data_IF_286390944815
#
_entry.id   IF_286390944815
#
_cell.length_a   1.000
_cell.length_b   1.000
_cell.length_c   1.000
_cell.angle_alpha   90.00
_cell.angle_beta   90.00
_cell.angle_gamma   90.00
#
_symmetry.space_group_name_H-M   'P 1'
#
loop_
_entity.id
_entity.type
_entity.pdbx_description
1 polymer ?
#
# COMPACT_ATOMS: atom_id res chain seq x y z
N UNK A 1 24.19 13.14 3.34
CA UNK A 1 25.13 12.06 3.39
C UNK A 1 24.47 10.78 3.38
N UNK A 2 24.41 9.75 2.38
CA UNK A 2 23.76 9.28 2.28
C UNK A 2 23.79 7.45 2.62
N UNK A 3 24.65 7.21 3.11
CA UNK A 3 25.86 5.93 3.13
C UNK A 3 25.34 4.64 4.33
N UNK A 4 23.87 4.89 4.85
CA UNK A 4 23.36 3.94 5.62
C UNK A 4 21.91 3.81 5.66
N UNK A 5 21.24 4.59 4.78
CA UNK A 5 19.81 4.07 4.99
C UNK A 5 18.97 2.99 4.67
N UNK A 6 19.77 2.38 3.66
CA UNK A 6 19.08 0.95 3.32
C UNK A 6 20.23 -0.12 3.10
N UNK A 7 21.15 0.27 3.56
CA UNK A 7 22.74 -0.88 4.05
C UNK A 7 22.22 -2.59 4.21
N UNK A 8 21.17 -2.65 5.65
CA UNK A 8 20.77 -3.40 5.73
C UNK A 8 20.05 -4.69 4.88
N UNK A 9 19.33 -4.31 3.58
CA UNK A 9 18.76 -4.80 2.52
C UNK A 9 19.19 -4.65 1.71
N UNK A 10 20.20 -4.16 1.57
CA UNK A 10 21.46 -4.52 0.22
C UNK A 10 22.06 -5.59 -0.23
N UNK A 11 22.45 -6.36 0.89
CA UNK A 11 23.61 -7.93 0.61
C UNK A 11 22.45 -8.75 0.40
N UNK A 12 20.90 -7.98 1.34
CA UNK A 12 19.87 -9.43 0.73
C UNK A 12 19.86 -9.24 -0.41
N UNK A 13 19.08 -8.20 -1.10
CA UNK A 13 18.69 -7.60 -2.32
C UNK A 13 19.89 -8.45 -3.70
N UNK A 14 21.02 -7.97 -3.10
CA UNK A 14 22.38 -8.53 -3.77
C UNK A 14 22.05 -10.23 -4.26
N UNK A 15 22.54 -10.13 -2.85
CA UNK A 15 22.68 -12.14 -2.67
C UNK A 15 21.55 -12.89 -3.46
N UNK A 16 20.03 -11.94 -3.88
CA UNK A 16 19.03 -12.52 -4.19
C UNK A 16 19.09 -12.53 -6.39
N UNK A 17 20.18 -12.22 -6.20
CA UNK A 17 20.13 -11.90 -8.06
C UNK A 17 19.03 -10.96 -8.41
N UNK A 18 19.24 -9.77 -7.86
CA UNK A 18 18.67 -8.36 -8.36
C UNK A 18 19.60 -7.03 -8.21
N UNK A 19 20.91 -7.52 -8.54
CA UNK A 19 21.89 -6.60 -8.69
C UNK A 19 21.76 -5.03 -9.59
N UNK A 20 20.60 -5.25 -10.43
CA UNK A 20 20.05 -3.96 -10.64
C UNK A 20 19.24 -2.86 -9.75
N UNK A 21 18.38 -3.37 -9.19
CA UNK A 21 17.78 -3.04 -8.34
C UNK A 21 18.49 -2.71 -6.79
N UNK A 22 19.66 -3.47 -6.69
CA UNK A 22 20.85 -2.62 -5.36
C UNK A 22 21.59 -1.18 -5.85
N UNK A 23 21.79 -1.71 -7.25
CA UNK A 23 22.77 -0.24 -8.53
C UNK A 23 21.18 1.05 -8.23
N UNK A 24 20.07 0.74 -8.60
CA UNK A 24 19.14 2.32 -8.39
C UNK A 24 19.04 2.16 -6.71
N UNK A 25 19.17 1.48 -5.54
CA UNK A 25 18.82 1.79 -4.32
C UNK A 25 20.33 2.83 -4.33
N UNK A 26 21.19 2.07 -4.74
CA UNK A 26 22.06 3.06 -4.28
C UNK A 26 22.65 4.74 -4.72
N UNK A 27 22.06 4.48 -5.98
CA UNK A 27 22.25 5.83 -6.66
C UNK A 27 20.99 6.73 -7.01
N UNK A 28 19.92 6.18 -6.69
CA UNK A 28 18.47 7.23 -6.64
C UNK A 28 17.89 7.91 -5.36
N UNK A 29 18.13 7.15 -3.99
CA UNK A 29 17.86 7.60 -2.60
C UNK A 29 18.89 8.62 -2.10
N UNK A 30 18.35 9.66 -1.99
CA UNK A 30 19.00 10.56 -1.03
C UNK A 30 18.40 10.80 0.04
N UNK A 31 19.21 11.19 1.33
CA UNK A 31 18.52 11.62 2.85
C UNK A 31 19.76 12.30 3.06
N UNK A 32 19.04 13.55 3.34
CA UNK A 32 19.67 14.50 4.33
C UNK A 32 18.87 15.38 5.33
N UNK A 33 19.34 15.96 6.15
CA UNK A 33 18.61 17.43 6.64
C UNK A 33 18.53 18.55 5.79
N UNK A 34 17.17 19.53 5.57
CA UNK A 34 17.47 20.41 4.91
C UNK A 34 17.42 20.16 3.01
N UNK A 35 17.67 19.00 2.68
CA UNK A 35 18.12 18.62 1.22
C UNK A 35 16.70 19.85 0.74
N UNK A 36 15.61 19.90 1.11
CA UNK A 36 15.16 20.68 0.16
C UNK A 36 15.14 22.12 -0.05
N UNK A 37 15.75 23.00 0.39
CA UNK A 37 16.64 24.14 0.01
C UNK A 37 17.30 24.14 -0.89
N UNK A 38 17.96 22.77 -1.32
CA UNK A 38 19.52 22.40 -2.37
C UNK A 38 17.95 22.38 -3.47
N UNK A 39 16.77 22.33 -3.72
CA UNK A 39 16.32 21.62 -4.79
C UNK A 39 16.44 22.68 -6.16
N UNK A 40 16.98 23.43 -6.12
CA UNK A 40 17.43 24.27 -7.52
C UNK A 40 18.70 23.91 -8.23
N UNK A 41 19.58 23.60 -7.55
CA UNK A 41 20.56 22.87 -7.51
C UNK A 41 20.60 21.38 -7.69
N UNK A 42 19.46 20.58 -6.68
CA UNK A 42 19.51 19.06 -7.43
C UNK A 42 18.55 19.41 -8.64
N UNK A 43 17.57 20.30 -9.02
CA UNK A 43 16.83 20.43 -10.63
C UNK A 43 17.89 20.40 -11.95
N UNK A 44 19.08 21.34 -11.33
CA UNK A 44 20.31 21.36 -12.53
C UNK A 44 20.87 20.04 -12.79
N UNK A 45 20.71 19.02 -11.75
CA UNK A 45 21.72 18.05 -12.51
C UNK A 45 20.52 17.22 -13.46
N UNK A 46 19.19 17.52 -13.66
CA UNK A 46 18.51 16.92 -14.65
C UNK A 46 18.72 17.80 -16.21
N UNK A 47 18.63 17.14 -17.04
CA UNK A 47 18.57 17.95 -18.52
C UNK A 47 16.75 18.47 -18.58
N UNK A 48 16.95 19.36 -18.66
CA UNK A 48 15.74 20.79 -19.23
C UNK A 48 15.19 21.06 -18.39
N UNK A 49 14.12 21.64 -18.34
CA UNK A 49 13.00 22.50 -17.30
C UNK A 49 11.92 21.62 -16.61
N UNK A 50 12.66 21.56 -15.53
CA UNK A 50 12.18 21.00 -14.07
C UNK A 50 10.02 21.66 -14.47
N UNK A 51 9.28 20.83 -13.78
CA UNK A 51 7.89 21.36 -13.08
C UNK A 51 7.25 20.51 -11.96
N UNK A 52 6.96 21.71 -11.00
CA UNK A 52 6.95 21.38 -9.90
C UNK A 52 5.69 20.91 -9.41
N UNK A 53 5.00 19.86 -9.19
CA UNK A 53 3.18 19.27 -8.57
C UNK A 53 3.28 19.37 -7.10
N UNK A 54 2.57 20.57 -6.48
CA UNK A 54 2.59 20.34 -4.66
C UNK A 54 1.20 20.24 -4.65
N UNK A 55 1.04 20.91 -3.20
CA UNK A 55 -0.52 21.04 -2.99
C UNK A 55 -0.30 22.56 -1.63
N UNK A 56 -1.43 23.32 -1.42
CA UNK A 56 -1.55 24.15 -0.67
C UNK A 56 -0.47 24.12 0.75
N UNK A 57 -0.35 22.58 1.24
CA UNK A 57 0.12 22.41 2.28
C UNK A 57 1.89 22.23 2.16
N UNK A 58 2.29 21.27 1.01
CA UNK A 58 3.72 21.48 0.42
C UNK A 58 4.45 22.23 -0.05
N UNK A 59 3.70 23.35 -0.83
CA UNK A 59 4.08 24.40 -1.54
C UNK A 59 4.52 25.64 -0.10
N UNK A 60 4.49 25.44 0.80
CA UNK A 60 4.84 26.03 1.91
C UNK A 60 6.26 25.96 2.66
N UNK A 61 6.70 24.93 2.20
CA UNK A 61 7.81 24.32 2.13
C UNK A 61 9.01 25.06 1.44
N UNK A 62 8.44 26.05 0.27
CA UNK A 62 8.61 26.11 -1.06
C UNK A 62 9.53 27.50 -0.36
N UNK A 63 10.69 27.96 -0.96
CA UNK A 63 10.91 29.31 -0.83
C UNK A 63 10.13 30.71 -2.08
N UNK A 64 10.14 31.77 -1.92
CA UNK A 64 9.84 32.48 -3.08
C UNK A 64 10.69 32.08 -4.61
N UNK A 65 12.04 32.00 -4.33
CA UNK A 65 12.70 31.94 -5.10
C UNK A 65 12.70 30.96 -6.00
N UNK A 66 12.69 29.86 -5.33
CA UNK A 66 12.20 28.59 -5.81
C UNK A 66 10.87 28.34 -6.40
N UNK A 67 9.63 29.12 -6.36
CA UNK A 67 8.75 29.41 -7.52
C UNK A 67 8.52 30.51 -7.85
N UNK A 68 9.62 30.99 -8.14
CA UNK A 68 9.69 32.20 -9.06
C UNK A 68 10.45 31.29 -10.33
N UNK A 69 11.18 30.21 -9.90
CA UNK A 69 12.15 29.17 -10.91
C UNK A 69 12.13 28.50 -11.67
N UNK A 70 10.77 28.22 -11.10
CA UNK A 70 9.75 26.88 -11.79
C UNK A 70 8.51 26.75 -12.45
N UNK A 71 8.03 26.94 -13.57
CA UNK A 71 6.69 26.25 -13.45
C UNK A 71 5.85 25.07 -12.28
N UNK A 72 4.86 25.37 -11.79
CA UNK A 72 4.07 24.51 -10.97
C UNK A 72 2.66 24.60 -10.99
N UNK A 73 2.42 23.49 -10.52
CA UNK A 73 0.32 23.31 -10.40
C UNK A 73 0.38 23.01 -8.86
N UNK A 74 -0.26 23.99 -8.33
CA UNK A 74 -0.52 23.49 -7.10
C UNK A 74 -2.41 23.42 -6.79
N UNK A 75 -2.37 22.30 -6.24
CA UNK A 75 -3.18 21.83 -6.06
C UNK A 75 -4.08 22.46 -4.59
N UNK A 76 -5.11 23.52 -5.03
CA UNK A 76 -5.54 23.89 -3.96
C UNK A 76 -6.87 23.41 -2.82
N UNK A 77 -7.32 22.60 -3.41
CA UNK A 77 -8.84 21.73 -2.86
C UNK A 77 -8.42 20.62 -1.87
N UNK A 78 -9.04 20.17 -1.19
CA UNK A 78 -9.13 18.33 -0.89
C UNK A 78 -8.85 17.43 -2.48
N UNK A 79 -7.78 16.77 -2.49
CA UNK A 79 -7.35 15.99 -3.70
C UNK A 79 -7.62 14.66 -2.70
N UNK A 80 -7.60 13.92 -4.22
CA UNK A 80 -7.27 12.18 -3.94
C UNK A 80 -6.42 12.12 -5.57
N UNK A 81 -5.43 11.15 -5.61
CA UNK A 81 -4.95 10.92 -7.16
C UNK A 81 -6.26 10.03 -8.02
N UNK A 82 -6.34 11.33 -9.30
CA UNK A 82 -7.45 11.22 -10.20
C UNK A 82 -7.53 11.08 -11.15
N UNK A 83 -7.70 10.40 -12.18
CA UNK A 83 -7.37 10.56 -14.06
C UNK A 83 -8.15 12.09 -14.21
N UNK A 84 -8.70 12.94 -13.51
CA UNK A 84 -8.97 14.30 -13.86
C UNK A 84 -7.43 15.09 -13.39
N UNK A 85 -7.20 14.76 -12.60
CA UNK A 85 -5.45 15.17 -11.69
C UNK A 85 -4.98 15.24 -12.82
N UNK A 86 -4.56 13.65 -12.93
CA UNK A 86 -3.65 12.97 -13.82
C UNK A 86 -3.58 14.16 -15.14
N UNK A 87 -4.57 13.94 -15.77
CA UNK A 87 -5.06 14.68 -17.08
C UNK A 87 -4.53 16.36 -17.10
N UNK A 88 -4.74 16.75 -16.14
CA UNK A 88 -4.57 18.74 -15.61
C UNK A 88 -2.95 18.48 -15.36
N UNK A 89 -2.39 17.93 -14.63
CA UNK A 89 -1.51 17.90 -14.41
C UNK A 89 -0.06 17.39 -15.66
N UNK A 90 -0.64 16.87 -16.57
CA UNK A 90 -0.16 16.37 -18.08
C UNK A 90 -0.15 17.13 -19.22
N UNK A 91 -1.74 18.06 -18.92
CA UNK A 91 -1.28 18.99 -19.23
C UNK A 91 -0.75 20.51 -19.11
N UNK A 92 -0.74 20.71 -18.04
CA UNK A 92 0.16 21.77 -17.66
C UNK A 92 1.40 21.62 -17.96
N UNK A 93 2.16 20.68 -17.42
CA UNK A 93 3.84 20.26 -17.59
C UNK A 93 4.02 20.43 -18.76
N UNK A 94 3.33 20.01 -20.16
CA UNK A 94 3.03 19.54 -21.28
C UNK A 94 4.98 19.82 -22.36
N UNK A 95 5.29 21.36 -21.41
CA UNK A 95 6.51 21.90 -21.94
C UNK A 95 7.21 21.50 -21.39
N UNK A 96 7.25 21.17 -19.81
CA UNK A 96 8.23 20.55 -19.07
C UNK A 96 9.36 19.07 -19.33
N UNK A 97 10.67 19.45 -19.03
CA UNK A 97 11.31 17.73 -19.63
C UNK A 97 11.24 17.43 -18.59
N UNK A 98 11.07 16.84 -16.99
CA UNK A 98 10.25 16.24 -16.01
C UNK A 98 9.77 16.89 -14.79
N UNK A 99 9.33 16.16 -14.31
CA UNK A 99 8.42 16.31 -12.73
C UNK A 99 9.34 16.24 -11.69
N UNK A 100 8.48 16.79 -10.77
CA UNK A 100 9.15 17.59 -9.15
C UNK A 100 7.48 17.04 -8.41
N UNK A 101 7.86 15.94 -7.77
CA UNK A 101 6.89 15.36 -6.93
C UNK A 101 7.30 15.99 -5.87
N UNK A 102 6.47 16.90 -4.73
CA UNK A 102 6.29 17.65 -3.90
C UNK A 102 5.49 17.60 -3.51
N UNK A 103 5.55 16.52 -2.78
CA UNK A 103 3.89 15.70 -1.55
C UNK A 103 4.34 14.37 -1.26
N UNK A 104 3.07 13.75 -1.01
CA UNK A 104 3.68 12.19 -0.36
C UNK A 104 2.30 11.52 -1.25
N UNK A 105 1.72 10.22 -0.82
CA UNK A 105 0.71 9.37 -1.51
C UNK A 105 0.71 9.92 -2.89
N UNK A 106 -0.95 11.00 -2.83
CA UNK A 106 -1.61 10.99 -4.00
C UNK A 106 -0.80 11.88 -4.63
N UNK A 107 0.15 13.08 -4.64
CA UNK A 107 1.07 13.52 -5.75
C UNK A 107 1.62 12.61 -6.19
N UNK A 108 2.66 11.85 -5.28
CA UNK A 108 3.92 11.10 -5.81
C UNK A 108 2.90 10.39 -7.14
N UNK A 109 2.16 9.44 -6.67
CA UNK A 109 1.14 8.43 -7.79
C UNK A 109 0.35 9.69 -8.87
N UNK A 110 0.31 10.75 -8.73
CA UNK A 110 -0.22 11.42 -10.22
C UNK A 110 1.30 11.48 -11.14
N UNK A 111 2.03 11.84 -10.42
CA UNK A 111 3.34 12.67 -10.76
C UNK A 111 3.98 11.45 -11.50
N UNK A 112 4.09 9.65 -10.82
CA UNK A 112 4.72 8.89 -10.90
C UNK A 112 4.03 8.16 -12.56
N UNK A 113 2.30 8.49 -12.59
CA UNK A 113 1.61 8.14 -13.49
C UNK A 113 1.88 9.01 -14.59
N UNK A 114 1.88 10.60 -14.52
CA UNK A 114 1.70 11.34 -15.75
C UNK A 114 3.20 11.36 -16.34
N UNK A 115 4.65 10.96 -15.61
CA UNK A 115 5.48 10.62 -15.83
C UNK A 115 5.99 8.95 -16.87
N UNK A 116 5.08 8.45 -16.52
CA UNK A 116 4.88 7.24 -17.32
C UNK A 116 4.27 7.39 -18.67
N UNK A 117 3.30 8.15 -18.61
CA UNK A 117 2.41 8.02 -20.07
C UNK A 117 3.01 9.03 -20.78
N UNK A 118 3.61 9.96 -20.24
CA UNK A 118 4.55 11.12 -21.33
C UNK A 118 5.94 10.57 -21.68
N UNK A 119 6.49 9.62 -21.17
CA UNK A 119 7.77 8.86 -20.94
C UNK A 119 8.81 10.14 -20.26
N UNK A 120 8.02 11.12 -19.77
CA UNK A 120 9.30 12.21 -18.85
C UNK A 120 9.70 12.05 -17.60
N UNK A 121 10.98 11.99 -16.97
CA UNK A 121 11.67 11.63 -15.74
C UNK A 121 10.58 12.40 -14.98
N UNK A 122 10.54 11.23 -13.46
CA UNK A 122 10.26 12.78 -12.61
C UNK A 122 11.51 12.21 -11.69
N UNK A 123 11.42 13.28 -10.19
CA UNK A 123 12.07 13.02 -8.99
C UNK A 123 11.00 13.06 -8.16
N UNK A 124 11.47 12.23 -7.05
CA UNK A 124 9.99 12.65 -5.68
C UNK A 124 10.83 12.96 -4.34
N UNK A 125 10.11 14.15 -3.99
CA UNK A 125 10.20 14.67 -2.36
C UNK A 125 9.80 14.54 -1.79
N UNK A 126 9.46 13.20 -1.13
CA UNK A 126 8.83 12.74 0.39
C UNK A 126 8.06 13.55 1.34
N UNK A 127 7.04 14.21 1.28
CA UNK A 127 6.66 15.09 2.72
C UNK A 127 6.29 14.41 3.86
N UNK A 128 5.49 12.95 3.49
CA UNK A 128 5.51 12.70 4.61
C UNK A 128 5.51 11.11 4.99
N UNK A 129 6.17 9.74 5.35
CA UNK A 129 6.33 8.77 5.44
C UNK A 129 4.67 8.22 5.48
N UNK A 130 3.89 7.69 4.38
CA UNK A 130 2.67 8.03 5.01
C UNK A 130 1.53 6.47 4.01
N UNK A 131 2.79 6.14 2.78
CA UNK A 131 2.51 4.78 2.20
C UNK A 131 3.85 4.15 1.43
N UNK A 132 3.71 2.98 1.02
CA UNK A 132 4.70 2.57 0.24
C UNK A 132 5.17 2.78 -1.24
N UNK A 133 4.35 4.01 -1.83
CA UNK A 133 4.11 4.08 -3.24
C UNK A 133 5.39 5.03 -3.61
N UNK A 134 6.03 5.51 -2.89
CA UNK A 134 7.58 5.67 -3.45
C UNK A 134 8.35 4.99 -4.38
N UNK A 135 8.57 4.24 -4.15
CA UNK A 135 9.19 2.79 -4.61
C UNK A 135 8.55 1.58 -5.35
N UNK A 136 7.16 1.80 -5.42
CA UNK A 136 5.92 0.88 -6.13
C UNK A 136 6.25 0.76 -7.94
N UNK A 137 5.89 -0.06 -8.16
CA UNK A 137 6.03 -0.30 -9.78
C UNK A 137 4.62 0.24 -10.28
N UNK A 138 3.87 0.19 -9.28
CA UNK A 138 2.19 1.26 -10.22
C UNK A 138 2.05 2.43 -9.17
N UNK A 139 0.72 3.02 -9.60
CA UNK A 139 -0.09 4.31 -9.34
C UNK A 139 -0.93 3.81 -9.00
N UNK A 140 -1.88 4.54 -7.73
CA UNK A 140 -2.90 3.84 -7.28
C UNK A 140 -4.15 5.23 -7.58
N UNK A 141 -4.75 5.25 -9.08
CA UNK A 141 -5.76 6.47 -9.20
C UNK A 141 -6.90 5.63 -9.73
N UNK A 142 -7.79 6.79 -9.22
CA UNK A 142 -9.26 6.89 -9.20
C UNK A 142 -9.70 6.85 -10.57
N UNK A 143 -10.28 6.48 -11.05
CA UNK A 143 -10.45 6.12 -12.35
C UNK A 143 -12.28 6.96 -12.57
N UNK A 144 -12.47 7.10 -13.73
CA UNK A 144 -13.84 8.33 -13.99
C UNK A 144 -14.82 7.59 -13.48
N UNK A 145 -15.69 6.47 -13.19
CA UNK A 145 -15.81 5.29 -12.64
C UNK A 145 -16.02 5.44 -11.27
N UNK A 146 -15.12 5.99 -10.71
CA UNK A 146 -15.11 6.16 -9.03
C UNK A 146 -13.81 5.00 -8.48
N UNK A 147 -13.79 3.85 -9.27
CA UNK A 147 -12.92 2.35 -9.20
C UNK A 147 -11.47 2.78 -9.05
N UNK A 148 -10.70 2.43 -7.92
CA UNK A 148 -9.75 2.66 -8.12
C UNK A 148 -8.86 1.94 -8.22
N UNK A 149 -8.02 2.36 -9.35
CA UNK A 149 -7.25 0.72 -10.14
C UNK A 149 -5.76 1.26 -9.75
N UNK A 150 -4.59 0.08 -9.74
CA UNK A 150 -3.35 0.17 -9.65
C UNK A 150 -2.91 -0.12 -10.76
N UNK A 151 -2.67 0.76 -11.97
CA UNK A 151 -1.80 1.19 -12.77
C UNK A 151 -0.56 0.89 -12.93
N UNK A 152 0.25 0.54 -13.82
CA UNK A 152 1.52 0.42 -14.37
C UNK A 152 2.13 1.57 -14.20
N UNK A 153 2.91 2.13 -13.67
CA UNK A 153 3.83 2.95 -13.82
C UNK A 153 5.62 2.75 -14.10
N UNK A 154 6.21 4.12 -13.63
CA UNK A 154 7.74 3.78 -13.44
C UNK A 154 8.22 4.45 -12.33
N UNK A 155 9.31 4.14 -11.71
CA UNK A 155 10.01 4.27 -10.51
C UNK A 155 10.63 6.12 -10.94
N UNK A 156 10.76 6.47 -10.06
CA UNK A 156 10.88 7.96 -9.82
C UNK A 156 12.73 7.93 -9.79
N UNK A 157 13.36 8.87 -11.07
CA UNK A 157 14.56 8.77 -11.11
C UNK A 157 15.84 9.18 -10.18
N UNK A 158 15.18 9.88 -9.04
CA UNK A 158 15.82 10.03 -7.66
C UNK A 158 14.32 10.29 -6.50
N UNK A 159 14.57 9.99 -5.39
CA UNK A 159 14.25 10.29 -4.35
C UNK A 159 15.03 11.56 -3.42
N UNK A 160 13.91 12.13 -3.18
CA UNK A 160 15.15 12.96 -2.18
C UNK A 160 14.17 13.21 -0.77
N UNK A 161 14.61 12.74 0.13
CA UNK A 161 13.85 12.85 1.57
C UNK A 161 14.67 13.95 2.52
N UNK A 162 14.20 14.38 3.16
CA UNK A 162 14.39 15.29 3.62
C UNK A 162 13.84 15.14 5.42
N UNK A 163 14.84 14.76 5.96
CA UNK A 163 14.72 14.36 7.33
C UNK A 163 13.46 15.66 8.09
N UNK A 164 14.19 16.76 8.45
CA UNK A 164 13.20 18.30 8.82
C UNK A 164 12.11 17.73 8.19
N UNK A 165 11.11 17.62 7.25
CA UNK A 165 10.13 17.85 6.74
C UNK A 165 9.38 16.28 7.16
N UNK A 166 9.99 15.48 7.01
CA UNK A 166 9.36 14.01 7.65
C UNK A 166 9.23 14.03 8.79
N UNK A 167 9.83 14.80 9.47
CA UNK A 167 9.85 14.60 10.92
C UNK A 167 8.45 15.53 11.62
N UNK A 168 8.36 16.70 10.57
CA UNK A 168 7.16 17.61 10.70
C UNK A 168 5.72 17.37 10.06
N UNK A 169 5.80 16.29 9.94
CA UNK A 169 4.76 15.42 8.71
C UNK A 169 3.62 15.76 9.69
N UNK A 170 2.21 15.53 9.46
CA UNK A 170 1.01 15.29 10.26
C UNK A 170 1.34 13.99 10.95
N UNK A 171 0.93 14.39 12.04
CA UNK A 171 0.70 12.84 12.79
C UNK A 171 -0.05 11.74 12.04
N UNK A 172 -0.96 12.22 11.71
CA UNK A 172 -2.26 11.61 10.98
C UNK A 172 -1.61 10.45 10.14
N UNK A 173 -0.79 11.44 8.78
CA UNK A 173 0.01 10.56 7.94
C UNK A 173 1.08 9.44 8.71
N UNK A 174 1.68 9.89 9.32
CA UNK A 174 3.00 8.91 10.01
C UNK A 174 2.12 7.99 10.47
N UNK A 175 1.20 7.85 10.92
CA UNK A 175 0.10 6.75 11.26
C UNK A 175 -0.37 5.75 10.14
N UNK A 176 -0.98 6.69 9.75
CA UNK A 176 -1.55 6.32 8.16
C UNK A 176 0.35 5.01 7.59
N UNK A 177 0.79 5.57 7.51
CA UNK A 177 2.24 4.88 6.54
C UNK A 177 2.58 3.64 7.62
N UNK A 178 2.31 3.87 8.92
CA UNK A 178 3.12 2.91 10.27
C UNK A 178 1.99 1.46 9.82
N UNK A 179 0.49 2.51 9.59
CA UNK A 179 -0.65 1.12 9.41
C UNK A 179 -0.69 0.47 8.13
N UNK A 180 0.09 1.16 6.67
CA UNK A 180 0.24 0.50 5.76
C UNK A 180 1.20 -0.47 5.53
N UNK A 181 2.46 -0.08 6.83
CA UNK A 181 3.42 -0.96 6.71
C UNK A 181 3.01 -2.30 7.37
N UNK A 182 2.42 -1.82 8.04
CA UNK A 182 2.07 -3.31 9.39
C UNK A 182 1.08 -4.24 8.96
N UNK A 183 0.30 -4.08 7.68
CA UNK A 183 -0.48 -4.64 7.23
C UNK A 183 0.25 -6.36 6.50
N UNK A 184 1.19 -5.73 6.35
CA UNK A 184 2.17 -6.73 5.68
C UNK A 184 2.34 -8.06 6.08
N UNK A 185 1.92 -8.13 7.69
CA UNK A 185 1.54 -9.44 8.46
C UNK A 185 0.60 -10.03 8.04
N UNK A 186 -0.98 -9.63 8.02
CA UNK A 186 -1.70 -10.49 7.10
C UNK A 186 -1.46 -10.65 5.40
N UNK A 187 -1.25 -9.63 4.87
CA UNK A 187 -0.82 -9.67 3.05
C UNK A 187 0.31 -10.82 3.94
N UNK A 188 1.24 -11.24 4.26
CA UNK A 188 2.22 -12.49 3.91
C UNK A 188 1.58 -13.84 4.45
N UNK A 189 0.61 -13.99 5.22
CA UNK A 189 -0.30 -14.59 5.25
C UNK A 189 -1.46 -14.95 4.36
N UNK A 190 -2.10 -14.03 3.63
CA UNK A 190 -2.71 -13.94 2.77
C UNK A 190 -2.22 -14.92 1.20
N UNK A 191 -1.01 -14.45 0.94
CA UNK A 191 -0.25 -14.69 -0.34
C UNK A 191 0.06 -16.45 0.35
N UNK A 192 0.61 -16.76 1.37
CA UNK A 192 1.65 -17.80 1.58
C UNK A 192 0.12 -19.05 1.90
N UNK A 193 -1.22 -18.80 2.33
CA UNK A 193 -2.14 -19.64 1.72
C UNK A 193 -2.33 -20.00 0.47
N UNK A 194 -2.73 -19.09 -0.14
CA UNK A 194 -3.05 -19.25 -1.56
C UNK A 194 -2.27 -19.40 -2.80
N UNK A 195 -0.92 -19.55 -2.26
CA UNK A 195 0.23 -20.03 -2.99
C UNK A 195 0.51 -21.76 -2.79
N UNK A 196 0.14 -21.97 -1.09
CA UNK A 196 -0.31 -23.68 -1.08
C UNK A 196 -1.04 -24.45 -1.78
N UNK A 197 -2.30 -23.43 -1.24
CA UNK A 197 -3.52 -24.08 -2.03
C UNK A 197 -3.55 -23.92 -3.48
N UNK A 198 -3.38 -23.34 -4.06
CA UNK A 198 -3.42 -22.79 -5.79
C UNK A 198 -1.85 -22.95 -6.23
N UNK A 199 -0.76 -23.23 -5.83
CA UNK A 199 0.49 -23.80 -6.47
C UNK A 199 1.06 -22.98 -6.91
N UNK A 200 0.41 -21.47 -6.73
CA UNK A 200 0.92 -20.10 -7.44
C UNK A 200 2.20 -19.87 -6.68
N UNK A 201 3.16 -18.90 -7.08
CA UNK A 201 4.37 -18.34 -6.85
C UNK A 201 4.42 -18.07 -5.76
N UNK A 202 5.21 -17.76 -4.98
CA UNK A 202 5.63 -17.22 -3.66
C UNK A 202 7.15 -16.67 -3.26
N UNK A 203 7.07 -15.71 -2.88
CA UNK A 203 8.62 -15.04 -2.71
C UNK A 203 8.67 -14.46 -1.45
N UNK A 204 9.62 -14.91 -0.52
CA UNK A 204 10.05 -14.58 0.28
C UNK A 204 10.96 -13.16 0.89
N UNK A 205 11.17 -13.18 0.11
CA UNK A 205 12.42 -11.99 -0.47
C UNK A 205 11.74 -10.55 0.28
N UNK A 206 10.67 -10.30 -0.52
CA UNK A 206 9.97 -8.90 0.40
C UNK A 206 10.11 -8.50 1.83
N UNK A 207 9.74 -9.55 2.29
CA UNK A 207 9.19 -9.80 3.98
C UNK A 207 11.01 -10.13 4.46
N UNK A 208 11.95 -10.48 3.88
CA UNK A 208 13.48 -10.58 4.23
C UNK A 208 13.92 -8.99 3.90
N UNK A 209 13.80 -8.57 3.21
CA UNK A 209 14.69 -6.70 2.85
C UNK A 209 14.06 -6.09 4.24
N UNK A 210 12.52 -6.80 4.56
CA UNK A 210 11.81 -5.61 5.63
C UNK A 210 12.27 -5.89 7.38
N UNK A 211 12.57 -7.16 7.55
CA UNK A 211 12.15 -7.93 8.91
C UNK A 211 13.20 -6.96 9.59
N UNK A 212 14.12 -6.49 9.71
CA UNK A 212 15.13 -5.72 10.45
C UNK A 212 14.26 -4.05 10.92
N UNK A 213 13.84 -3.57 9.46
CA UNK A 213 12.77 -2.45 9.71
C UNK A 213 11.61 -2.56 10.16
N UNK A 214 10.92 -3.55 10.80
CA UNK A 214 10.09 -4.52 10.84
C UNK A 214 9.90 -4.29 12.43
N UNK A 215 11.22 -5.50 12.91
CA UNK A 215 11.11 -5.48 14.74
C UNK A 215 11.60 -4.19 15.04
N UNK A 216 12.39 -3.00 14.67
CA UNK A 216 12.57 -1.91 15.03
C UNK A 216 11.43 -1.05 15.31
N UNK A 217 10.40 -1.11 14.56
CA UNK A 217 9.35 -0.29 14.28
C UNK A 217 8.41 -0.78 15.38
N UNK A 218 8.50 -2.17 16.10
CA UNK A 218 7.57 -3.24 16.43
C UNK A 218 7.78 -2.59 18.25
N UNK A 219 9.46 -2.73 18.27
CA UNK A 219 10.47 -2.03 19.37
C UNK A 219 9.67 -0.89 19.83
N UNK A 220 9.67 0.19 18.86
CA UNK A 220 10.41 1.84 19.28
C UNK A 220 9.13 2.09 18.27
N UNK A 221 7.36 1.75 18.28
CA UNK A 221 6.45 2.30 17.74
C UNK A 221 6.19 3.37 18.82
N UNK A 222 6.95 3.74 20.11
CA UNK A 222 6.09 4.77 20.60
C UNK A 222 7.20 6.09 19.75
N UNK A 223 8.26 6.15 19.62
CA UNK A 223 9.14 6.75 18.92
C UNK A 223 8.06 7.99 17.75
N UNK A 224 7.06 6.82 17.01
CA UNK A 224 6.09 7.61 16.29
C UNK A 224 5.71 8.81 16.79
N UNK A 225 4.73 8.84 17.41
CA UNK A 225 3.67 9.80 18.40
C UNK A 225 4.85 10.62 18.66
N UNK A 226 6.24 10.24 19.53
CA UNK A 226 7.00 11.30 19.91
C UNK A 226 7.77 12.36 19.07
N UNK A 227 7.37 12.15 17.79
CA UNK A 227 8.37 12.67 16.87
C UNK A 227 9.75 12.21 16.89
N UNK A 228 9.83 11.32 17.56
CA UNK A 228 11.62 10.52 17.27
C UNK A 228 12.14 10.24 15.95
N UNK A 229 12.79 11.52 15.30
CA UNK A 229 13.22 11.29 13.99
C UNK A 229 14.03 9.96 13.61
N UNK A 230 14.91 9.33 14.79
CA UNK A 230 14.93 7.62 13.92
C UNK A 230 13.91 7.26 13.71
N UNK A 231 12.64 6.99 14.83
CA UNK A 231 12.01 5.73 14.74
C UNK A 231 11.15 5.94 13.29
N UNK A 232 10.81 7.73 12.60
CA UNK A 232 10.16 8.03 11.93
C UNK A 232 11.35 7.56 10.43
N UNK A 233 12.07 7.65 10.18
CA UNK A 233 13.53 7.82 9.11
C UNK A 233 13.37 5.77 8.67
N UNK A 234 13.07 5.04 9.94
CA UNK A 234 12.87 3.43 9.98
C UNK A 234 11.50 3.64 9.35
N UNK A 235 10.38 3.76 9.96
CA UNK A 235 9.04 4.19 9.24
C UNK A 235 9.46 4.38 7.65
N UNK A 236 10.29 5.56 7.17
CA UNK A 236 10.39 5.67 5.59
C UNK A 236 10.99 4.66 5.41
N UNK A 237 12.43 4.30 5.61
CA UNK A 237 13.01 2.66 5.56
C UNK A 237 11.99 2.15 4.95
N UNK A 238 11.64 1.32 5.95
CA UNK A 238 10.46 0.58 5.60
C UNK A 238 9.76 -0.01 4.38
N UNK A 239 9.12 1.60 4.40
CA UNK A 239 7.96 1.85 3.51
C UNK A 239 8.47 1.71 1.99
N UNK A 240 10.24 2.09 2.26
CA UNK A 240 10.81 2.25 0.53
C UNK A 240 10.78 0.80 0.65
N UNK A 241 11.39 -0.22 1.59
CA UNK A 241 12.25 -1.42 1.03
C UNK A 241 10.48 -2.43 1.01
N UNK A 242 8.83 -1.82 1.51
CA UNK A 242 7.86 -2.37 0.94
C UNK A 242 7.67 -2.36 -0.60
N UNK A 243 7.59 -0.72 -0.91
CA UNK A 243 7.81 -0.50 -2.58
C UNK A 243 8.83 -1.54 -3.40
N UNK A 244 10.04 -1.52 -2.88
CA UNK A 244 11.04 -2.30 -3.63
C UNK A 244 10.51 -4.17 -3.39
N UNK A 245 10.33 -4.48 -2.42
CA UNK A 245 9.86 -5.65 -2.47
C UNK A 245 8.48 -6.13 -3.19
N UNK A 246 7.62 -4.73 -3.79
CA UNK A 246 6.60 -5.05 -4.81
C UNK A 246 7.14 -5.05 -6.29
N UNK A 247 8.53 -4.02 -6.56
CA UNK A 247 9.40 -4.21 -7.68
C UNK A 247 9.74 -5.07 -8.23
N UNK A 248 10.49 -6.04 -6.80
CA UNK A 248 10.65 -7.27 -6.96
C UNK A 248 10.00 -8.32 -7.33
N UNK A 249 9.15 -8.41 -7.10
CA UNK A 249 7.69 -9.32 -7.32
C UNK A 249 7.02 -9.15 -8.57
N UNK A 250 7.35 -8.10 -9.41
CA UNK A 250 6.26 -7.62 -10.08
C UNK A 250 4.97 -7.41 -9.92
N UNK A 251 4.42 -7.59 -8.67
CA UNK A 251 3.26 -7.18 -8.31
C UNK A 251 2.87 -6.89 -6.70
N UNK A 252 1.34 -6.16 -6.34
CA UNK A 252 1.02 -6.04 -5.10
C UNK A 252 1.03 -6.85 -4.42
N UNK A 253 1.30 -8.47 -4.37
CA UNK A 253 1.40 -9.19 -3.50
C UNK A 253 1.76 -9.37 -2.34
N UNK A 254 3.08 -8.62 -2.45
CA UNK A 254 3.78 -8.85 -0.72
C UNK A 254 3.37 -7.63 0.55
N UNK A 255 2.29 -6.99 -0.45
CA UNK A 255 1.94 -5.66 0.55
C UNK A 255 0.16 -5.29 0.41
N UNK A 256 -0.36 -6.24 -0.36
CA UNK A 256 -1.96 -5.60 -0.51
C UNK A 256 -2.34 -7.03 -0.78
N UNK A 257 -3.69 -7.79 0.01
CA UNK A 257 -4.32 -8.68 -0.02
C UNK A 257 -5.76 -8.37 0.85
N UNK A 258 -6.14 -8.79 1.73
CA UNK A 258 -7.84 -8.66 2.06
C UNK A 258 -7.29 -7.81 2.80
N UNK A 259 -6.67 -7.23 3.25
CA UNK A 259 -7.00 -6.17 4.14
C UNK A 259 -7.34 -4.77 3.00
N UNK A 260 -5.94 -4.92 2.16
CA UNK A 260 -6.21 -3.57 0.68
C UNK A 260 -7.70 -4.19 0.05
N UNK A 261 -8.13 -5.26 0.13
CA UNK A 261 -9.48 -5.28 -0.27
C UNK A 261 -10.57 -4.77 0.18
N UNK A 262 -10.75 -5.00 1.46
CA UNK A 262 -11.89 -4.50 2.62
C UNK A 262 -11.65 -2.92 2.41
N UNK A 263 -10.23 -2.27 2.35
CA UNK A 263 -10.06 -0.74 2.73
C UNK A 263 -10.33 -0.37 0.77
N UNK A 264 -10.08 -0.78 -0.26
CA UNK A 264 -10.57 -0.74 -1.53
C UNK A 264 -12.09 -0.48 -1.67
N UNK A 265 -12.46 -1.45 -1.04
CA UNK A 265 -14.64 -1.35 -0.91
C UNK A 265 -15.32 -0.39 -0.05
N UNK A 266 -14.71 -0.13 0.90
CA UNK A 266 -14.89 0.96 1.67
C UNK A 266 -14.51 2.28 1.02
N UNK A 267 -13.28 2.21 0.92
CA UNK A 267 -12.92 3.13 -0.17
C UNK A 267 -14.14 3.80 -1.14
N UNK A 268 -14.75 3.22 -1.70
CA UNK A 268 -15.40 3.19 -3.27
C UNK A 268 -16.84 3.22 -3.11
N UNK A 269 -17.24 2.95 -1.62
CA UNK A 269 -18.52 3.50 -1.22
C UNK A 269 -18.63 4.55 -0.38
N UNK A 270 -17.59 4.70 0.25
CA UNK A 270 -17.23 6.21 1.29
C UNK A 270 -16.49 6.78 0.76
N UNK A 271 -16.62 8.27 0.05
CA UNK A 271 -16.02 8.96 -0.51
C UNK A 271 -15.27 10.29 0.61
N UNK A 272 -15.25 9.92 1.33
CA UNK A 272 -15.15 10.92 2.61
C UNK A 272 -13.84 10.67 2.19
N UNK A 273 -12.69 11.85 3.00
CA UNK A 273 -11.19 11.76 2.68
C UNK A 273 -10.82 10.91 3.89
N UNK A 274 -10.36 9.60 3.97
CA UNK A 274 -9.38 8.98 4.68
C UNK A 274 -8.37 8.67 3.73
N UNK A 275 -7.11 8.91 4.87
CA UNK A 275 -5.88 8.40 4.11
C UNK A 275 -6.06 6.79 4.16
N UNK A 276 -5.21 6.63 2.85
CA UNK A 276 -5.12 4.82 2.67
C UNK A 276 -4.93 4.16 3.86
N UNK A 277 -3.91 4.86 4.68
CA UNK A 277 -3.09 3.69 5.82
C UNK A 277 -4.20 3.73 6.64
N UNK A 278 -5.19 4.55 7.18
CA UNK A 278 -6.25 4.97 8.01
C UNK A 278 -7.41 3.65 7.74
N UNK A 279 -7.64 3.49 6.61
CA UNK A 279 -8.58 2.11 6.30
C UNK A 279 -7.84 0.93 6.45
N UNK A 280 -6.50 1.09 6.23
CA UNK A 280 -5.72 0.05 6.16
C UNK A 280 -5.79 -0.55 7.55
N UNK A 281 -5.47 0.37 8.55
CA UNK A 281 -5.57 0.29 10.05
C UNK A 281 -6.80 -1.16 10.54
N UNK A 282 -7.79 -0.44 10.49
CA UNK A 282 -9.12 -1.05 10.69
C UNK A 282 -9.27 -2.43 9.85
N UNK A 283 -8.84 -2.45 8.46
CA UNK A 283 -9.14 -4.17 7.64
C UNK A 283 -7.60 -4.68 8.27
N UNK A 284 -7.06 -4.57 8.85
CA UNK A 284 -5.81 -5.15 8.99
C UNK A 284 -5.77 -5.93 9.87
N UNK A 285 -6.35 -5.44 11.48
CA UNK A 285 -7.38 -6.01 12.46
C UNK A 285 -8.60 -6.86 12.43
N UNK A 286 -9.16 -6.78 11.30
CA UNK A 286 -10.32 -7.16 10.47
C UNK A 286 -9.46 -8.59 9.99
N UNK A 287 -8.80 -8.89 9.31
CA UNK A 287 -7.74 -9.66 8.57
C UNK A 287 -6.76 -10.56 9.63
N UNK A 288 -6.39 -9.87 10.47
CA UNK A 288 -5.64 -11.07 11.86
C UNK A 288 -6.82 -11.40 12.50
N UNK A 289 -8.29 -10.82 13.22
CA UNK A 289 -8.99 -11.81 13.99
C UNK A 289 -9.32 -13.09 12.75
N UNK A 290 -9.98 -12.42 12.08
CA UNK A 290 -10.04 -13.44 10.93
C UNK A 290 -9.39 -14.98 10.54
N UNK A 291 -7.96 -14.13 10.43
CA UNK A 291 -6.46 -15.64 10.01
C UNK A 291 -6.64 -16.04 11.50
N UNK A 292 -6.40 -15.37 12.67
CA UNK A 292 -6.44 -16.26 13.92
C UNK A 292 -7.43 -17.43 14.24
N UNK A 293 -9.03 -17.08 13.90
CA UNK A 293 -9.74 -17.45 13.72
C UNK A 293 -9.87 -18.73 12.89
N UNK A 294 -9.79 -18.56 11.94
CA UNK A 294 -9.74 -20.14 10.65
C UNK A 294 -8.53 -20.36 11.42
N UNK A 295 -7.29 -20.41 11.75
CA UNK A 295 -6.03 -21.12 11.94
C UNK A 295 -6.08 -22.07 13.25
N UNK A 296 -7.01 -21.28 14.44
CA UNK A 296 -6.98 -22.28 15.69
C UNK A 296 -8.29 -23.09 15.41
N UNK A 297 -9.20 -22.87 14.70
CA UNK A 297 -10.71 -23.35 14.41
C UNK A 297 -10.15 -25.05 13.94
N UNK A 298 -11.18 -25.66 13.55
CA UNK A 298 -11.50 -26.74 13.26
C UNK A 298 -11.11 -26.40 11.66
N UNK A 299 -10.40 -27.11 10.77
CA UNK A 299 -9.95 -27.46 9.98
C UNK A 299 -11.65 -26.60 8.55
N UNK A 300 -11.17 -25.16 7.79
CA UNK A 300 -12.50 -25.07 7.11
C UNK A 300 -12.39 -26.22 5.83
N UNK A 301 -14.01 -25.86 5.72
CA UNK A 301 -14.63 -27.64 4.42
C UNK A 301 -14.91 -26.36 3.94
N UNK A 302 -14.05 -26.31 2.47
CA UNK A 302 -14.43 -24.99 1.15
C UNK A 302 -15.82 -25.69 0.47
N UNK A 303 -17.16 -24.91 -0.14
CA UNK A 303 -17.86 -25.25 -0.89
C UNK A 303 -17.42 -24.53 -2.09
N UNK A 304 -18.53 -24.55 -3.06
CA UNK A 304 -18.10 -23.95 -4.44
C UNK A 304 -18.75 -22.98 -4.45
N UNK A 305 -18.45 -21.40 -5.41
CA UNK A 305 -19.26 -20.12 -5.12
C UNK A 305 -20.25 -20.06 -5.48
N UNK A 306 -20.96 -19.66 -3.77
CA UNK A 306 -22.41 -19.29 -4.18
C UNK A 306 -23.17 -17.86 -4.32
N UNK A 307 -21.98 -17.15 -4.58
CA UNK A 307 -22.01 -15.51 -4.69
C UNK A 307 -22.99 -15.67 -6.16
N UNK A 308 -24.31 -15.05 -5.98
CA UNK A 308 -24.72 -14.58 -7.61
C UNK A 308 -24.56 -13.26 -7.83
N UNK A 309 -25.21 -12.52 -8.63
CA UNK A 309 -25.03 -11.42 -8.93
C UNK A 309 -26.43 -10.50 -8.19
N UNK A 310 -27.64 -11.04 -7.94
CA UNK A 310 -28.48 -10.54 -6.94
C UNK A 310 -28.19 -10.38 -5.67
N UNK A 311 -27.43 -11.23 -4.70
CA UNK A 311 -26.71 -11.31 -3.99
C UNK A 311 -25.41 -9.53 -3.51
N UNK A 312 -25.08 -9.54 -4.37
CA UNK A 312 -23.93 -8.78 -4.90
C UNK A 312 -24.74 -7.08 -5.46
N UNK A 313 -25.21 -6.85 -5.99
CA UNK A 313 -26.64 -5.90 -6.09
C UNK A 313 -27.31 -5.16 -4.57
N UNK A 314 -27.50 -6.30 -3.95
CA UNK A 314 -28.04 -5.80 -2.10
C UNK A 314 -26.92 -4.87 -1.65
N UNK A 315 -25.88 -5.05 -2.19
CA UNK A 315 -24.77 -4.27 -1.36
C UNK A 315 -23.73 -3.38 -2.00
N UNK A 316 -23.88 -3.06 -3.55
CA UNK A 316 -23.06 -2.66 -4.48
C UNK A 316 -24.06 -2.56 -5.34
N UNK A 317 -23.73 -0.67 -6.36
CA UNK A 317 -24.63 -0.13 -7.39
C UNK A 317 -23.88 -1.39 -8.37
N UNK A 318 -25.30 -1.23 -9.25
CA UNK A 318 -25.70 -1.97 -11.15
C UNK A 318 -24.51 -1.71 -11.27
N UNK A 319 -23.91 -1.14 -11.34
CA UNK A 319 -22.53 0.12 -12.19
C UNK A 319 -21.11 -1.35 -11.82
N UNK A 320 -20.90 -1.35 -11.10
CA UNK A 320 -19.36 -1.91 -9.87
C UNK A 320 -19.76 -3.43 -10.65
N UNK A 321 -21.06 -3.88 -10.19
CA UNK A 321 -21.55 -5.55 -9.82
C UNK A 321 -21.40 -6.19 -11.00
N UNK A 322 -21.21 -5.47 -12.38
CA UNK A 322 -20.50 -6.60 -13.12
C UNK A 322 -19.09 -6.52 -13.03
N UNK A 323 -18.10 -5.62 -12.62
CA UNK A 323 -16.83 -5.70 -13.21
C UNK A 323 -16.68 -6.51 -11.94
N UNK A 324 -17.07 -6.64 -10.61
CA UNK A 324 -16.85 -7.39 -9.64
C UNK A 324 -16.95 -8.70 -9.84
N UNK A 325 -18.60 -9.46 -10.79
CA UNK A 325 -19.11 -10.67 -10.95
C UNK A 325 -17.60 -11.11 -12.31
N UNK A 326 -17.57 -10.20 -12.75
CA UNK A 326 -16.08 -10.89 -13.71
C UNK A 326 -14.95 -10.98 -13.28
N UNK A 327 -14.50 -10.38 -11.97
CA UNK A 327 -13.65 -10.29 -11.77
C UNK A 327 -13.57 -11.55 -10.90
N UNK A 328 -14.61 -12.07 -9.75
CA UNK A 328 -15.45 -13.18 -9.43
C UNK A 328 -15.35 -14.26 -10.12
N UNK A 329 -15.32 -14.41 -11.46
CA UNK A 329 -15.34 -15.39 -11.87
C UNK A 329 -14.06 -15.90 -12.62
N UNK A 330 -12.79 -15.25 -12.18
CA UNK A 330 -11.26 -15.56 -12.34
C UNK A 330 -11.13 -16.41 -11.55
N UNK A 331 -11.49 -16.65 -10.28
CA UNK A 331 -11.25 -17.41 -8.76
C UNK A 331 -12.23 -18.21 -8.71
N UNK A 332 -13.39 -18.40 -9.66
CA UNK A 332 -14.46 -19.52 -9.04
C UNK A 332 -14.41 -20.46 -8.61
N UNK A 333 -14.53 -20.99 -7.91
CA UNK A 333 -14.69 -22.26 -7.00
C UNK A 333 -15.80 -23.25 -7.61
N UNK A 334 -15.57 -24.05 -8.73
CA UNK A 334 -16.26 -25.45 -8.56
C UNK A 334 -16.20 -26.65 -7.83
N UNK A 335 -17.14 -27.68 -7.56
CA UNK A 335 -17.25 -28.58 -6.92
C UNK A 335 -15.91 -29.50 -7.05
N UNK A 336 -14.87 -29.80 -8.04
CA UNK A 336 -13.99 -30.27 -8.26
C UNK A 336 -12.99 -29.77 -7.71
N UNK A 337 -12.59 -28.03 -8.10
CA UNK A 337 -11.40 -27.00 -7.49
C UNK A 337 -12.02 -27.39 -5.78
N UNK A 338 -12.90 -27.04 -5.14
CA UNK A 338 -13.92 -27.23 -3.97
C UNK A 338 -13.02 -28.74 -3.22
N UNK A 339 -13.47 -29.64 -4.02
CA UNK A 339 -12.89 -30.51 -3.40
C UNK A 339 -11.14 -31.10 -3.15
N UNK A 340 -10.68 -30.83 -4.28
CA UNK A 340 -9.26 -30.78 -4.79
C UNK A 340 -8.25 -29.68 -3.27
N UNK A 341 -9.07 -28.83 -3.00
CA UNK A 341 -8.60 -27.96 -2.16
C UNK A 341 -8.44 -28.14 -0.71
N UNK A 342 -9.54 -28.74 -1.07
CA UNK A 342 -10.07 -29.94 0.58
C UNK A 342 -9.47 -31.11 0.70
N UNK A 343 -9.08 -31.50 -0.37
CA UNK A 343 -7.78 -32.69 0.19
C UNK A 343 -6.60 -32.25 0.71
N UNK A 344 -6.25 -30.93 -0.24
CA UNK A 344 -4.63 -30.54 0.16
C UNK A 344 -4.52 -29.68 1.97
N UNK A 345 -6.14 -29.06 1.67
CA UNK A 345 -6.16 -28.91 3.57
C UNK A 345 -6.21 -30.24 4.59
N UNK A 346 -6.91 -31.34 3.94
CA UNK A 346 -7.22 -32.71 5.00
C UNK A 346 -5.39 -32.81 5.21
N UNK A 347 -4.54 -33.01 4.48
CA UNK A 347 -3.44 -33.53 4.74
C UNK A 347 -2.74 -32.55 5.03
N UNK A 348 -2.75 -31.24 5.13
CA UNK A 348 -1.99 -30.47 5.36
C UNK A 348 -2.05 -29.23 6.45
N UNK A 349 -3.65 -29.30 6.49
CA UNK A 349 -4.11 -28.13 7.48
C UNK A 349 -3.38 -27.73 8.62
N UNK A 350 -2.52 -28.99 9.68
CA UNK A 350 -1.97 -28.36 10.85
C UNK A 350 -0.61 -27.83 10.34
N UNK A 351 0.07 -28.30 9.22
CA UNK A 351 1.14 -27.74 8.62
C UNK A 351 0.86 -26.36 8.62
N UNK A 352 0.00 -25.95 7.55
CA UNK A 352 -0.21 -24.66 7.05
C UNK A 352 -0.79 -23.51 7.85
N UNK A 353 -1.18 -24.37 8.94
CA UNK A 353 -2.45 -23.08 9.94
C UNK A 353 -1.07 -23.04 10.95
N UNK A 354 -0.28 -23.56 11.64
CA UNK A 354 1.24 -23.74 12.15
C UNK A 354 2.29 -21.95 11.24
N UNK A 355 2.22 -22.69 9.76
CA UNK A 355 2.94 -22.11 9.02
C UNK A 355 2.34 -20.27 9.04
N UNK A 356 1.75 -19.92 8.84
CA UNK A 356 0.77 -18.58 9.32
C UNK A 356 0.61 -18.44 10.06
N UNK A 357 0.43 -18.95 11.32
CA UNK A 357 0.58 -18.53 12.72
C UNK A 357 1.84 -17.76 13.56
N UNK A 358 2.79 -18.63 12.45
CA UNK A 358 4.23 -18.04 12.97
C UNK A 358 4.81 -17.10 11.85
N UNK A 359 3.89 -16.23 11.07
CA UNK A 359 4.36 -15.15 9.90
C UNK A 359 3.18 -14.20 10.95
N UNK A 360 2.32 -14.54 11.11
CA UNK A 360 1.31 -12.91 11.49
C UNK A 360 1.63 -12.13 12.83
N UNK A 361 1.30 -11.63 13.33
CA UNK A 361 1.45 -10.45 14.11
C UNK A 361 0.13 -10.83 15.13
N UNK A 362 0.46 -10.65 16.24
CA UNK A 362 -1.15 -11.40 16.94
C UNK A 362 -1.94 -9.58 17.03
N UNK A 363 -3.13 -9.98 16.73
CA UNK A 363 -3.84 -9.26 16.55
C UNK A 363 -4.49 -8.22 17.94
N UNK A 364 -3.72 -8.63 19.24
CA UNK A 364 -4.30 -8.13 20.23
C UNK A 364 -3.20 -6.99 20.07
N UNK A 365 -1.93 -7.38 20.20
CA UNK A 365 -0.56 -6.36 19.93
C UNK A 365 -0.77 -5.85 19.08
N UNK A 366 -1.09 -5.71 17.54
CA UNK A 366 -1.30 -5.16 16.50
C UNK A 366 -2.58 -4.24 17.50
N UNK A 367 -4.12 -4.17 18.05
CA UNK A 367 -4.52 -3.07 18.33
C UNK A 367 -3.74 -2.16 19.35
N UNK A 368 -2.93 -3.13 20.45
CA UNK A 368 -2.49 -2.01 21.41
C UNK A 368 -1.50 -0.81 20.58
N UNK A 369 -0.60 -1.52 19.47
CA UNK A 369 -0.13 -0.52 18.96
C UNK A 369 -0.79 0.60 18.27
N UNK A 370 -1.43 0.20 17.40
CA UNK A 370 -2.71 1.45 16.83
C UNK A 370 -3.31 1.74 17.66
N UNK A 371 -3.82 1.49 18.83
CA UNK A 371 -4.27 2.65 19.72
C UNK A 371 -3.66 3.33 20.44
N UNK A 372 -2.43 2.94 20.80
CA UNK A 372 -1.69 4.12 21.40
C UNK A 372 -0.75 4.88 20.23
N UNK A 373 -0.65 4.73 18.90
CA UNK A 373 -0.53 5.66 18.25
C UNK A 373 -1.76 6.57 17.74
N UNK A 374 -2.86 6.58 18.21
CA UNK A 374 -4.66 6.80 17.59
C UNK A 374 -4.47 6.56 15.73
N UNK A 375 -4.16 5.48 15.85
CA UNK A 375 -4.36 5.08 14.36
C UNK A 375 -5.57 4.50 14.35
N UNK A 376 -6.64 4.99 13.52
CA UNK A 376 -7.97 3.81 13.45
C UNK A 376 -7.84 2.31 13.67
N UNK A 377 -8.69 2.04 14.52
CA UNK A 377 -8.74 0.17 14.89
C UNK A 377 -10.17 -0.01 14.88
N UNK A 378 -11.17 0.79 14.71
CA UNK A 378 -12.30 0.27 14.33
C UNK A 378 -13.33 0.71 13.23
N UNK A 379 -13.74 0.21 12.51
CA UNK A 379 -14.80 0.53 11.64
C UNK A 379 -15.46 2.22 12.10
N UNK A 380 -16.36 2.17 13.09
CA UNK A 380 -16.41 3.52 13.78
C UNK A 380 -15.41 4.88 13.30
N UNK A 381 -13.83 4.51 13.46
CA UNK A 381 -13.24 5.55 13.45
C UNK A 381 -12.76 5.93 12.03
N UNK A 382 -13.38 5.10 10.92
CA UNK A 382 -13.34 5.48 9.76
C UNK A 382 -15.00 6.13 9.34
N UNK A 383 -15.94 5.90 10.16
CA UNK A 383 -17.18 6.67 9.85
C UNK A 383 -17.82 5.20 9.11
N UNK A 384 -17.82 4.06 9.89
CA UNK A 384 -18.94 3.20 8.99
C UNK A 384 -19.43 1.87 10.74
N UNK A 385 -20.71 1.86 10.09
CA UNK A 385 -21.12 1.67 11.70
C UNK A 385 -20.24 -0.10 11.31
N UNK A 386 -20.27 -0.64 12.35
CA UNK A 386 -19.59 -1.67 12.93
C UNK A 386 -20.27 -3.02 11.30
N UNK A 387 -22.05 -2.96 11.68
CA UNK A 387 -22.76 -3.64 11.21
C UNK A 387 -22.59 -3.35 9.58
N UNK A 388 -22.67 -2.39 8.87
CA UNK A 388 -22.28 -1.92 7.92
C UNK A 388 -20.47 -2.49 6.82
N UNK A 389 -19.63 -1.87 7.91
CA UNK A 389 -18.65 -2.57 7.41
C UNK A 389 -18.70 -4.25 7.35
N UNK A 390 -18.73 -5.28 8.38
CA UNK A 390 -18.41 -6.21 8.19
C UNK A 390 -19.40 -6.74 7.31
N UNK A 391 -21.02 -6.10 7.17
CA UNK A 391 -21.86 -6.34 5.99
C UNK A 391 -21.33 -6.37 4.41
N UNK A 392 -20.18 -5.39 4.28
CA UNK A 392 -18.98 -5.11 3.22
C UNK A 392 -18.08 -5.88 2.91
N UNK A 393 -17.21 -6.10 4.05
CA UNK A 393 -16.21 -6.90 4.49
C UNK A 393 -16.33 -8.49 3.82
N UNK A 394 -17.72 -9.08 4.14
CA UNK A 394 -18.03 -10.56 4.29
C UNK A 394 -17.94 -10.51 2.33
N UNK A 395 -18.54 -9.83 1.85
CA UNK A 395 -18.11 -9.43 0.07
C UNK A 395 -17.22 -9.07 -0.80
N UNK A 396 -16.48 -8.48 -0.11
CA UNK A 396 -15.37 -7.57 -0.72
C UNK A 396 -14.24 -9.02 -1.11
N UNK A 397 -14.14 -10.04 -0.82
CA UNK A 397 -13.87 -11.01 -1.54
C UNK A 397 -13.64 -11.02 -3.25
N UNK A 398 -14.95 -10.59 -3.72
CA UNK A 398 -15.69 -10.85 -4.92
C UNK A 398 -15.08 -9.54 -6.00
N UNK A 399 -14.25 -8.39 -5.41
CA UNK A 399 -13.66 -7.47 -5.91
C UNK A 399 -12.26 -7.35 -6.39
N UNK A 400 -12.03 -8.29 -6.30
CA UNK A 400 -10.23 -8.30 -6.68
C UNK A 400 -9.77 -10.33 -7.21
N UNK A 401 -9.07 -10.12 -8.04
CA UNK A 401 -8.69 -11.17 -8.42
C UNK A 401 -7.64 -12.00 -7.48
N UNK A 402 -7.76 -11.83 -6.38
CA UNK A 402 -6.54 -12.51 -5.54
C UNK A 402 -7.29 -13.84 -4.47
N UNK A 403 -7.04 -14.90 -4.60
CA UNK A 403 -7.04 -15.70 -3.43
C UNK A 403 -6.88 -15.83 -1.92
N UNK A 404 -7.53 -15.55 -0.65
CA UNK A 404 -7.05 -15.01 0.52
C UNK A 404 -8.04 -15.23 1.44
N UNK A 405 -7.75 -15.18 3.22
CA UNK A 405 -8.25 -15.72 3.82
C UNK A 405 -10.31 -15.38 3.67
N UNK A 406 -10.42 -14.48 3.33
CA UNK A 406 -11.57 -13.97 3.05
C UNK A 406 -12.61 -14.99 2.23
N UNK A 407 -11.49 -15.15 0.66
CA UNK A 407 -12.04 -16.37 0.07
C UNK A 407 -12.65 -18.05 0.68
N UNK A 408 -11.59 -18.09 1.59
CA UNK A 408 -11.47 -19.29 2.67
C UNK A 408 -12.72 -18.99 3.81
N UNK A 409 -13.50 -17.68 4.17
CA UNK A 409 -14.18 -17.24 4.85
C UNK A 409 -15.52 -18.01 4.30
N UNK A 410 -15.56 -17.17 2.68
CA UNK A 410 -16.97 -17.20 1.81
C UNK A 410 -17.12 -18.83 2.31
N UNK A 411 -16.39 -19.55 1.44
CA UNK A 411 -16.24 -20.82 0.89
C UNK A 411 -16.85 -21.94 1.87
N UNK A 412 -15.98 -21.74 3.21
CA UNK A 412 -16.28 -22.55 4.78
C UNK A 412 -17.74 -21.79 5.62
N UNK A 413 -18.36 -20.80 4.69
CA UNK A 413 -19.63 -19.93 5.68
C UNK A 413 -18.64 -19.88 6.92
N UNK A 414 -17.79 -19.02 6.77
CA UNK A 414 -17.52 -18.05 8.44
C UNK A 414 -17.99 -17.02 7.81
N UNK A 415 -18.51 -15.88 8.59
CA UNK A 415 -18.75 -14.79 8.43
C UNK A 415 -17.56 -13.93 9.28
N UNK A 416 -17.05 -12.64 9.03
CA UNK A 416 -15.95 -12.04 9.39
C UNK A 416 -17.16 -11.03 9.87
N UNK A 417 -16.06 -10.70 11.21
CA UNK A 417 -17.32 -10.31 12.78
C UNK A 417 -15.99 -9.52 13.61
#
# INVERSE_FOLDING_TARGET
MTTQFLDAALPIIHSAGYSEISEYITHSIYVDRGILSDLPDIASKYAGRGFIVADSNTVALLNKAVLQHFDSYIIQEEYYASEKLVNDIKNASKNADFLIALGSGSINDICKYVSFITGKEYISFPTAPSMNGYTSPNASITMGNGIKKSLSAKLPKAIYIDVNVLTNAPQRMINSGFADFICRSTARADWLISSILLGTSYNELPFLITEASSQELLENYRGLKLRDSATIMVLMQALILSGIGMLIVGSSQPASQGEHIIAGVTELLDKHSFLHGERIGVSTLCMARLQKSICNGHRPFLRSTLLDKNTLLQHFAQHYVHEFYKTLSKKWIDAEKAEHLNHIMEQQWCKISAMVQGKVIDHVHLYSILEYLEAPTEPEHVRWSTEQYYSIANMAFATRDRFTFLDIAHHAGISIS
#
